data_IF_537493847014
#
_entry.id   IF_537493847014
#
_cell.length_a   1.000
_cell.length_b   1.000
_cell.length_c   1.000
_cell.angle_alpha   90.00
_cell.angle_beta   90.00
_cell.angle_gamma   90.00
#
_symmetry.space_group_name_H-M   'P 1'
#
loop_
_entity.id
_entity.type
_entity.pdbx_description
1 polymer ?
#
# COMPACT_ATOMS: atom_id res chain seq x y z
N UNK A 1 11.31 -1.80 -8.80
CA UNK A 1 11.83 -1.53 -7.32
C UNK A 1 13.58 -1.66 -7.10
N UNK A 2 13.65 -3.35 -8.08
CA UNK A 2 14.47 -3.86 -8.36
C UNK A 2 15.52 -2.95 -8.89
N UNK A 3 14.94 -2.57 -9.83
CA UNK A 3 16.11 -1.42 -11.14
C UNK A 3 16.24 -0.04 -10.34
N UNK A 4 15.48 0.24 -9.05
CA UNK A 4 15.48 1.23 -8.71
C UNK A 4 16.23 1.28 -7.21
N UNK A 5 16.77 0.00 -7.15
CA UNK A 5 17.81 -0.22 -6.01
C UNK A 5 17.36 -1.13 -4.80
N UNK A 6 15.98 -1.76 -4.74
CA UNK A 6 15.47 -2.44 -3.90
C UNK A 6 16.22 -3.86 -3.83
N UNK A 7 16.85 -3.79 -2.54
CA UNK A 7 17.52 -5.29 -2.39
C UNK A 7 16.85 -6.17 -1.20
N UNK A 8 17.03 -7.28 -1.25
CA UNK A 8 15.89 -8.32 -0.45
C UNK A 8 15.28 -7.72 0.62
N UNK A 9 16.18 -7.18 2.24
CA UNK A 9 15.75 -6.45 2.90
C UNK A 9 14.37 -5.72 2.42
N UNK A 10 14.57 -4.86 1.17
CA UNK A 10 13.74 -3.96 0.90
C UNK A 10 12.50 -4.67 0.37
N UNK A 11 12.13 -5.52 0.24
CA UNK A 11 11.22 -6.42 -0.38
C UNK A 11 10.25 -7.50 0.74
N UNK A 12 11.42 -7.49 2.44
CA UNK A 12 10.40 -7.49 3.47
C UNK A 12 9.93 -6.34 3.91
N UNK A 13 10.24 -5.23 3.35
CA UNK A 13 8.84 -4.13 3.62
C UNK A 13 8.32 -3.98 3.08
N UNK A 14 8.21 -4.33 1.94
CA UNK A 14 7.21 -4.14 0.81
C UNK A 14 5.88 -5.55 1.12
N UNK A 15 7.02 -6.77 1.76
CA UNK A 15 5.82 -7.89 1.88
C UNK A 15 5.20 -7.04 2.86
N UNK A 16 5.21 -6.61 3.76
CA UNK A 16 4.67 -5.71 5.20
C UNK A 16 3.88 -4.69 4.91
N UNK A 17 3.77 -3.94 3.73
CA UNK A 17 2.60 -2.86 3.07
C UNK A 17 1.89 -3.42 2.63
N UNK A 18 1.84 -4.88 1.77
CA UNK A 18 1.12 -5.81 0.99
C UNK A 18 0.31 -6.59 2.54
N UNK A 19 0.98 -7.29 3.24
CA UNK A 19 0.17 -7.87 4.53
C UNK A 19 -1.14 -6.31 5.44
N UNK A 20 -0.33 -5.23 5.22
CA UNK A 20 -1.03 -4.55 6.19
C UNK A 20 -2.49 -4.01 4.88
N UNK A 21 -2.43 -3.75 3.69
CA UNK A 21 -2.88 -3.88 2.17
C UNK A 21 -4.15 -4.78 2.61
N UNK A 22 -3.48 -5.94 2.63
CA UNK A 22 -4.70 -7.35 2.52
C UNK A 22 -5.61 -7.22 3.81
N UNK A 23 -4.94 -7.36 4.72
CA UNK A 23 -5.30 -7.08 6.19
C UNK A 23 -6.41 -5.46 5.94
N UNK A 24 -6.39 -4.36 5.77
CA UNK A 24 -7.27 -3.45 5.68
C UNK A 24 -8.37 -3.98 4.89
N UNK A 25 -8.32 -4.39 3.14
CA UNK A 25 -9.06 -4.99 2.61
C UNK A 25 -10.17 -5.83 3.55
N UNK A 26 -9.45 -7.07 3.67
CA UNK A 26 -10.35 -8.34 4.84
C UNK A 26 -11.29 -7.62 5.68
N UNK A 27 -10.53 -6.25 6.13
CA UNK A 27 -11.78 -5.81 7.01
C UNK A 27 -12.56 -5.28 6.84
N UNK A 28 -12.70 -4.03 5.42
CA UNK A 28 -13.69 -3.54 4.77
C UNK A 28 -14.40 -4.56 3.80
N UNK A 29 -14.13 -5.52 3.85
CA UNK A 29 -14.57 -6.37 3.21
C UNK A 29 -15.94 -7.39 4.27
N UNK A 30 -15.57 -7.62 5.60
CA UNK A 30 -16.04 -8.00 6.75
C UNK A 30 -16.98 -7.10 7.37
N UNK A 31 -17.10 -5.23 6.88
CA UNK A 31 -18.39 -4.91 7.42
C UNK A 31 -18.96 -4.31 6.39
N UNK A 32 -18.96 -4.43 4.95
CA UNK A 32 -19.57 -3.95 4.12
C UNK A 32 -19.65 -5.23 3.10
N UNK A 33 -19.25 -6.02 3.13
CA UNK A 33 -20.03 -7.56 2.33
C UNK A 33 -18.87 -7.40 1.04
N UNK A 34 -19.16 -8.68 0.41
CA UNK A 34 -18.25 -9.14 -0.56
C UNK A 34 -19.02 -8.17 -1.85
N UNK A 35 -20.04 -7.81 -2.41
CA UNK A 35 -20.41 -7.19 -3.07
C UNK A 35 -19.36 -5.73 -3.18
N UNK A 36 -19.07 -5.56 -4.83
CA UNK A 36 -18.09 -4.69 -4.74
C UNK A 36 -18.88 -3.27 -4.21
N UNK A 37 -20.03 -3.07 -4.70
CA UNK A 37 -20.71 -1.51 -4.29
C UNK A 37 -20.31 -1.42 -2.74
N UNK A 38 -20.47 -2.18 -1.91
CA UNK A 38 -20.37 -2.04 -0.85
C UNK A 38 -19.35 -1.95 -0.73
N UNK A 39 -18.08 -3.21 -0.77
CA UNK A 39 -16.98 -2.67 -0.59
C UNK A 39 -16.19 -0.73 -1.17
N UNK A 40 -15.96 -0.64 -2.48
CA UNK A 40 -16.31 0.69 -2.74
C UNK A 40 -16.45 1.69 -1.65
N UNK A 41 -17.67 1.73 -0.80
CA UNK A 41 -18.36 2.48 0.10
C UNK A 41 -17.06 2.50 1.22
N UNK A 42 -16.75 1.62 1.86
CA UNK A 42 -16.32 1.49 2.76
C UNK A 42 -14.47 1.97 2.49
N UNK A 43 -13.79 2.08 1.29
CA UNK A 43 -13.09 2.60 1.04
C UNK A 43 -13.13 3.96 0.62
N UNK A 44 -13.89 4.71 0.74
CA UNK A 44 -14.05 6.02 1.15
C UNK A 44 -14.12 6.70 2.44
N UNK A 45 -12.36 7.56 2.46
CA UNK A 45 -12.45 8.17 3.67
C UNK A 45 -11.77 7.22 4.54
N UNK A 46 -11.51 6.13 4.19
CA UNK A 46 -10.69 5.37 5.07
C UNK A 46 -8.93 5.66 5.92
N UNK A 47 -9.19 5.66 6.91
CA UNK A 47 -7.80 6.46 7.50
C UNK A 47 -6.21 5.38 7.54
N UNK A 48 -7.09 4.37 8.08
CA UNK A 48 -5.75 3.02 7.39
C UNK A 48 -5.16 3.11 5.86
N UNK A 49 -6.29 3.56 4.92
CA UNK A 49 -5.82 3.62 3.73
C UNK A 49 -4.42 4.82 3.52
N UNK A 50 -5.31 5.70 3.94
CA UNK A 50 -4.22 7.15 3.96
C UNK A 50 -3.21 7.07 4.83
N UNK A 51 -3.07 6.21 5.97
CA UNK A 51 -1.84 5.68 6.74
C UNK A 51 -0.98 5.13 6.04
N UNK A 52 -1.49 3.97 5.17
CA UNK A 52 -0.59 3.34 4.64
C UNK A 52 0.15 3.76 2.94
N UNK A 53 -0.71 4.52 2.60
CA UNK A 53 -0.66 5.31 1.24
C UNK A 53 1.15 5.94 1.85
N UNK A 54 0.74 6.88 2.61
CA UNK A 54 1.90 7.53 3.77
C UNK A 54 2.94 7.42 3.54
N UNK A 55 3.37 5.53 4.61
CA UNK A 55 4.20 5.10 4.93
C UNK A 55 4.78 4.49 3.17
N UNK A 56 3.95 3.97 2.21
CA UNK A 56 4.43 3.54 1.10
C UNK A 56 5.02 4.26 0.15
N UNK A 57 4.54 5.72 0.38
CA UNK A 57 5.44 6.85 -0.76
C UNK A 57 6.05 7.17 0.10
N UNK A 58 6.65 7.79 1.23
CA UNK A 58 7.46 7.78 1.80
C UNK A 58 8.64 6.84 1.90
N UNK A 59 8.79 5.51 1.89
CA UNK A 59 9.40 4.08 1.48
C UNK A 59 10.17 4.49 0.21
N UNK A 60 8.86 4.75 -1.09
CA UNK A 60 9.39 4.70 -2.25
C UNK A 60 10.25 6.00 -2.44
N UNK A 61 10.06 7.14 -1.68
CA UNK A 61 10.87 8.31 -2.05
C UNK A 61 12.39 8.10 -1.42
N UNK A 62 12.60 7.06 -1.17
CA UNK A 62 13.85 6.64 -0.94
C UNK A 62 15.14 6.36 -1.75
N UNK A 63 14.12 5.72 -2.89
CA UNK A 63 14.71 4.90 -3.86
C UNK A 63 14.97 6.34 -5.34
N UNK A 64 15.75 6.17 -6.14
CA UNK A 64 16.01 6.76 -6.90
C UNK A 64 15.05 6.62 -8.35
N UNK A 65 14.66 7.47 -8.87
CA UNK A 65 13.46 6.99 -10.16
C UNK A 65 14.54 7.26 -11.51
N UNK A 66 14.87 5.93 -12.32
CA UNK A 66 15.91 6.10 -13.18
C UNK A 66 15.19 6.87 -14.21
N UNK A 67 16.06 7.63 -15.16
CA UNK A 67 15.25 8.20 -15.85
C UNK A 67 14.96 9.58 -15.92
N UNK A 68 14.93 10.10 -14.63
CA UNK A 68 14.55 11.79 -13.69
C UNK A 68 15.92 11.96 -13.28
N UNK A 69 15.53 13.18 -13.33
CA UNK A 69 16.54 13.96 -12.08
C UNK A 69 15.74 14.40 -10.82
N UNK A 70 15.08 13.96 -9.99
CA UNK A 70 14.48 13.85 -9.08
C UNK A 70 15.00 13.47 -7.41
#
# INVERSE_FOLDING_TARGET
MTTRGCLESDFEIIADHLLKAAQIASTIQRGHGKMQKGFMKGLQNNKDIVELQTCVEAFASQFALPGFDF
#
